data_IF_466360475199
#
_entry.id   IF_466360475199
#
_cell.length_a   1.000
_cell.length_b   1.000
_cell.length_c   1.000
_cell.angle_alpha   90.00
_cell.angle_beta   90.00
_cell.angle_gamma   90.00
#
_symmetry.space_group_name_H-M   'P 1'
#
loop_
_entity.id
_entity.type
_entity.pdbx_description
1 polymer ?
#
# COMPACT_ATOMS: atom_id res chain seq x y z
N UNK A 1 -27.07 2.03 -14.95
CA UNK A 1 -26.58 2.68 -15.74
C UNK A 1 -25.40 2.17 -16.30
N UNK A 2 -25.45 1.80 -17.18
CA UNK A 2 -24.62 1.00 -18.29
C UNK A 2 -23.17 1.56 -18.61
N UNK A 3 -21.91 1.45 -18.20
CA UNK A 3 -20.71 2.04 -18.57
C UNK A 3 -20.36 1.58 -19.47
N UNK A 4 -21.41 1.88 -21.26
CA UNK A 4 -21.15 1.80 -22.16
C UNK A 4 -19.82 2.54 -22.88
N UNK A 5 -18.76 2.54 -23.55
CA UNK A 5 -18.18 3.17 -24.36
C UNK A 5 -16.59 3.44 -24.13
N UNK A 6 -15.78 2.25 -24.34
CA UNK A 6 -14.50 2.12 -24.78
C UNK A 6 -13.91 1.21 -25.86
N UNK A 7 -14.30 1.54 -27.20
CA UNK A 7 -14.23 1.23 -28.44
C UNK A 7 -12.47 0.78 -27.99
N UNK A 8 -11.38 0.00 -28.92
CA UNK A 8 -10.42 -0.11 -28.81
C UNK A 8 -9.46 0.77 -29.79
N UNK A 9 -7.92 1.26 -28.95
CA UNK A 9 -7.42 1.46 -29.81
C UNK A 9 -5.80 1.61 -28.28
N UNK A 10 -5.00 0.35 -28.97
CA UNK A 10 -3.42 0.52 -28.64
C UNK A 10 -2.84 0.65 -29.79
N UNK A 11 -1.54 1.43 -29.85
CA UNK A 11 -0.57 1.79 -28.93
C UNK A 11 0.14 3.20 -28.55
N UNK A 12 -0.66 4.03 -28.08
CA UNK A 12 -0.51 5.26 -27.92
C UNK A 12 -0.62 5.66 -26.63
N UNK A 13 -1.28 5.04 -25.46
CA UNK A 13 -0.77 5.16 -23.93
C UNK A 13 0.30 4.43 -23.21
N UNK A 14 1.02 3.35 -23.93
CA UNK A 14 1.75 2.94 -23.05
C UNK A 14 3.30 4.08 -22.81
N UNK A 15 3.19 4.96 -24.08
CA UNK A 15 4.19 6.00 -23.77
C UNK A 15 3.88 7.63 -22.79
N UNK A 16 2.83 7.64 -23.05
CA UNK A 16 2.05 8.58 -22.05
C UNK A 16 1.69 8.59 -20.80
N UNK A 17 1.99 6.34 -20.83
CA UNK A 17 1.58 6.37 -18.57
C UNK A 17 3.04 6.22 -18.53
N UNK A 18 4.38 6.00 -19.34
CA UNK A 18 5.60 5.73 -18.95
C UNK A 18 6.53 7.38 -18.56
N UNK A 19 5.52 8.10 -19.32
CA UNK A 19 6.24 9.82 -19.25
C UNK A 19 5.21 10.05 -17.95
N UNK A 20 4.20 9.70 -17.70
CA UNK A 20 3.15 10.46 -16.31
C UNK A 20 3.66 9.16 -15.03
N UNK A 21 4.54 8.51 -15.32
CA UNK A 21 4.94 7.23 -13.85
C UNK A 21 6.17 8.01 -13.68
N UNK A 22 7.17 8.59 -14.85
CA UNK A 22 8.31 9.15 -14.50
C UNK A 22 8.16 10.41 -13.99
N UNK A 23 7.21 11.39 -14.62
CA UNK A 23 6.98 12.49 -13.98
C UNK A 23 6.18 12.64 -12.77
N UNK A 24 5.62 11.52 -12.32
CA UNK A 24 4.78 10.98 -10.57
C UNK A 24 6.15 10.91 -10.00
N UNK A 25 7.49 10.02 -10.35
CA UNK A 25 8.26 9.20 -9.66
C UNK A 25 9.62 10.27 -9.26
N UNK A 26 9.49 11.65 -10.44
CA UNK A 26 10.44 12.76 -10.27
C UNK A 26 9.75 13.47 -9.34
N UNK A 27 8.62 14.37 -9.22
CA UNK A 27 8.03 14.92 -8.32
C UNK A 27 8.07 14.02 -6.83
N UNK A 28 7.98 12.46 -6.54
CA UNK A 28 8.15 12.25 -5.43
C UNK A 28 9.50 11.96 -5.17
N UNK A 29 10.29 12.46 -5.65
CA UNK A 29 11.80 12.74 -5.34
C UNK A 29 12.44 13.70 -4.52
N UNK A 30 11.10 15.32 -4.62
CA UNK A 30 11.57 16.19 -4.26
C UNK A 30 10.63 16.70 -2.59
N UNK A 31 9.50 16.00 -2.81
CA UNK A 31 8.88 15.92 -1.53
C UNK A 31 9.58 15.01 -0.26
N UNK A 32 9.51 15.61 1.43
CA UNK A 32 10.06 14.69 2.76
C UNK A 32 8.77 13.92 2.48
N UNK A 33 9.15 12.45 2.02
CA UNK A 33 8.39 11.14 2.32
C UNK A 33 8.03 10.44 3.32
N UNK A 34 6.87 10.38 3.95
CA UNK A 34 7.10 9.81 5.51
C UNK A 34 7.67 8.61 5.39
N UNK A 35 7.27 7.50 4.57
CA UNK A 35 7.54 6.01 4.27
C UNK A 35 8.79 6.24 3.90
N UNK A 36 9.77 6.81 3.19
CA UNK A 36 11.21 6.70 3.44
C UNK A 36 11.77 7.01 4.35
N UNK A 37 11.01 8.03 5.23
CA UNK A 37 12.22 8.46 6.29
C UNK A 37 11.93 7.54 7.54
N UNK A 38 10.42 6.70 7.46
CA UNK A 38 10.14 5.48 8.26
C UNK A 38 11.27 4.05 7.82
N UNK A 39 11.72 4.04 6.92
CA UNK A 39 12.23 3.45 5.97
C UNK A 39 13.86 3.06 6.31
N UNK A 40 14.17 4.87 6.56
CA UNK A 40 15.42 4.52 6.77
C UNK A 40 15.91 4.83 8.41
N UNK A 41 15.19 5.28 9.19
CA UNK A 41 14.88 4.92 10.72
C UNK A 41 15.04 3.41 10.98
N UNK A 42 13.82 2.79 10.02
CA UNK A 42 13.80 1.03 10.76
C UNK A 42 15.28 0.64 10.29
N UNK A 43 15.78 0.87 9.01
CA UNK A 43 17.06 0.75 8.41
C UNK A 43 18.37 0.99 9.64
N UNK A 44 18.59 2.05 9.99
CA UNK A 44 19.46 2.43 10.97
C UNK A 44 19.52 2.07 12.14
N UNK A 45 18.52 1.51 12.83
CA UNK A 45 18.08 0.65 13.97
C UNK A 45 18.46 -0.19 13.48
N UNK A 46 18.00 -1.15 12.72
CA UNK A 46 18.29 -2.68 12.34
C UNK A 46 19.77 -3.36 12.11
N UNK A 47 20.84 -2.20 11.78
CA UNK A 47 21.83 -2.34 11.03
C UNK A 47 22.85 -1.72 12.15
N UNK A 48 22.80 -0.87 12.96
CA UNK A 48 23.63 -0.51 14.36
C UNK A 48 23.05 -1.07 15.28
N UNK A 49 24.19 -1.65 15.40
CA UNK A 49 24.72 -2.91 17.05
C UNK A 49 23.94 -2.11 18.44
N UNK A 50 24.89 -0.56 18.46
CA UNK A 50 24.46 0.60 19.25
C UNK A 50 23.08 0.98 19.31
N UNK A 51 22.90 1.38 17.92
CA UNK A 51 20.76 1.65 17.85
C UNK A 51 19.94 0.90 18.43
N UNK A 52 20.37 -0.62 17.68
CA UNK A 52 19.46 -1.65 18.41
C UNK A 52 19.56 -1.82 19.87
N UNK A 53 20.66 -1.53 20.51
CA UNK A 53 21.12 -1.83 21.85
C UNK A 53 19.89 -0.96 22.85
N UNK A 54 19.74 0.40 22.51
CA UNK A 54 19.49 1.63 22.76
C UNK A 54 17.73 1.36 22.78
N UNK A 55 17.65 1.14 21.10
CA UNK A 55 16.12 0.47 21.01
C UNK A 55 15.30 -0.63 21.80
N UNK A 56 16.07 -1.47 22.15
CA UNK A 56 15.51 -2.88 22.82
C UNK A 56 15.84 -2.13 24.14
N UNK A 57 16.42 -1.61 24.73
CA UNK A 57 16.49 -0.61 26.17
C UNK A 57 15.18 -0.33 26.49
N UNK A 58 14.53 0.67 25.05
CA UNK A 58 13.63 1.82 25.23
C UNK A 58 12.33 0.64 24.97
N UNK A 59 11.98 -0.10 24.32
CA UNK A 59 11.41 -0.92 24.24
C UNK A 59 10.98 -1.64 25.87
N UNK A 60 12.59 -2.64 26.48
CA UNK A 60 12.09 -2.86 27.68
C UNK A 60 11.81 -1.67 28.87
N UNK A 61 11.67 -0.63 28.65
CA UNK A 61 11.30 0.44 29.43
C UNK A 61 9.82 0.70 29.34
N UNK A 62 9.64 0.60 28.54
CA UNK A 62 7.95 1.21 27.83
C UNK A 62 7.61 -0.35 28.02
N UNK A 63 7.76 -1.79 28.52
CA UNK A 63 7.23 -3.31 28.47
C UNK A 63 5.99 -3.33 26.90
N UNK A 64 7.11 -3.05 25.75
CA UNK A 64 6.41 -3.33 24.66
C UNK A 64 6.73 -4.51 24.23
N UNK A 65 5.74 -5.31 23.45
CA UNK A 65 5.52 -6.71 22.70
C UNK A 65 7.20 -7.06 22.66
N UNK A 66 8.07 -8.39 22.93
CA UNK A 66 9.38 -8.97 22.53
C UNK A 66 9.52 -9.14 20.77
N UNK A 67 9.30 -8.16 20.32
CA UNK A 67 9.49 -8.00 18.10
C UNK A 67 10.77 -7.33 18.43
N UNK A 68 11.12 -7.26 17.21
CA UNK A 68 12.16 -6.60 16.40
C UNK A 68 11.45 -5.43 16.10
N UNK A 69 12.10 -4.79 15.11
CA UNK A 69 12.21 -3.41 14.18
C UNK A 69 12.48 -4.38 13.05
N UNK A 70 11.49 -4.05 11.67
CA UNK A 70 11.46 -4.80 10.60
C UNK A 70 11.43 -3.11 9.48
N UNK A 71 12.62 -4.09 8.71
CA UNK A 71 12.52 -2.70 6.96
C UNK A 71 11.71 -3.48 6.06
N UNK A 72 11.06 -2.86 5.29
CA UNK A 72 10.15 -2.90 4.14
C UNK A 72 11.05 -4.10 3.10
N UNK A 73 11.20 -4.52 2.21
CA UNK A 73 12.10 -5.58 1.00
C UNK A 73 10.70 -5.55 -0.15
N UNK A 74 11.43 -5.11 -0.91
CA UNK A 74 10.71 -4.90 -2.60
C UNK A 74 10.34 -5.72 -3.65
N UNK A 75 11.11 -6.98 -2.62
CA UNK A 75 10.44 -8.30 -3.34
C UNK A 75 9.41 -8.94 -2.68
N UNK A 76 9.28 -9.02 -1.38
CA UNK A 76 8.19 -9.16 -0.64
C UNK A 76 6.77 -8.62 -0.99
N UNK A 77 5.68 -9.26 -1.40
CA UNK A 77 4.59 -8.96 -0.91
C UNK A 77 3.91 -8.11 0.67
N UNK A 78 3.24 -7.05 0.35
CA UNK A 78 3.14 -6.54 1.67
C UNK A 78 4.09 -5.87 2.65
N UNK A 79 5.68 -6.10 2.56
CA UNK A 79 6.29 -5.88 3.64
C UNK A 79 6.17 -4.41 3.48
N UNK A 80 5.67 -3.07 3.59
CA UNK A 80 5.64 -2.15 3.61
C UNK A 80 4.45 -1.56 4.96
N UNK A 81 3.74 -2.88 4.42
CA UNK A 81 2.03 -2.46 5.37
C UNK A 81 2.74 -3.21 6.56
N UNK A 82 4.03 -4.30 6.49
CA UNK A 82 4.02 -4.74 7.84
C UNK A 82 4.93 -4.62 8.66
N UNK A 83 5.82 -3.37 7.41
CA UNK A 83 6.49 -2.14 8.40
C UNK A 83 6.12 -1.26 8.95
N UNK A 84 5.14 -0.70 8.15
CA UNK A 84 4.24 0.12 9.06
C UNK A 84 3.55 -0.05 10.06
N UNK A 85 2.90 -1.74 10.34
CA UNK A 85 2.39 -2.48 11.60
C UNK A 85 3.57 -2.26 12.84
N UNK A 86 4.55 -3.21 12.19
CA UNK A 86 5.58 -3.03 13.45
C UNK A 86 5.82 -1.35 14.56
N UNK A 87 6.18 -0.71 13.38
CA UNK A 87 6.53 0.56 13.75
C UNK A 87 5.39 1.27 14.31
N UNK A 88 3.99 1.09 13.90
CA UNK A 88 2.96 1.73 15.01
C UNK A 88 2.49 1.02 16.22
N UNK A 89 3.13 -0.48 16.34
CA UNK A 89 3.58 -0.90 17.58
C UNK A 89 4.08 -0.45 18.77
N UNK A 90 5.91 -0.17 17.98
CA UNK A 90 7.03 0.28 18.62
C UNK A 90 6.94 1.52 18.51
N UNK A 91 6.21 2.88 17.98
CA UNK A 91 6.21 3.90 17.97
C UNK A 91 6.94 4.76 19.15
N UNK A 92 6.96 4.57 20.08
CA UNK A 92 7.44 5.48 21.02
C UNK A 92 8.78 5.03 21.18
N UNK A 93 8.97 3.62 21.52
CA UNK A 93 10.84 3.12 21.69
C UNK A 93 11.59 3.85 20.02
N UNK A 94 10.90 3.64 18.86
CA UNK A 94 11.45 4.29 17.97
C UNK A 94 11.78 5.98 18.17
N UNK A 95 10.69 6.26 18.54
CA UNK A 95 10.72 7.68 18.72
C UNK A 95 11.79 8.33 19.64
N UNK A 96 11.79 7.94 20.67
CA UNK A 96 13.20 8.26 21.91
C UNK A 96 14.30 7.41 21.41
N UNK A 97 14.49 6.73 20.69
CA UNK A 97 16.06 5.77 19.73
C UNK A 97 16.35 6.64 18.84
N UNK A 98 15.26 7.25 17.73
CA UNK A 98 15.60 8.23 16.69
C UNK A 98 16.14 9.71 17.44
N UNK A 99 15.75 10.07 18.48
CA UNK A 99 15.70 11.36 18.98
C UNK A 99 16.98 11.13 19.86
N UNK A 100 18.09 10.11 20.01
CA UNK A 100 19.27 10.38 20.92
C UNK A 100 20.21 11.03 19.96
N UNK A 101 20.37 10.94 18.83
CA UNK A 101 20.96 11.61 17.84
C UNK A 101 20.70 12.59 17.32
N UNK A 102 21.50 13.79 17.27
CA UNK A 102 20.20 15.18 16.23
C UNK A 102 20.42 14.66 14.78
N UNK A 103 21.50 13.38 14.02
CA UNK A 103 21.10 13.42 12.71
C UNK A 103 20.21 12.16 12.50
N UNK A 104 20.04 11.88 13.26
CA UNK A 104 18.80 10.69 13.68
C UNK A 104 17.60 11.55 13.11
N UNK A 105 17.47 12.14 14.18
CA UNK A 105 16.46 13.20 14.41
C UNK A 105 15.81 13.70 13.34
N UNK A 106 16.91 14.46 12.82
CA UNK A 106 16.52 15.55 11.39
C UNK A 106 16.01 14.51 10.67
N UNK A 107 16.88 13.37 10.02
CA UNK A 107 16.31 12.29 8.90
C UNK A 107 15.33 11.74 9.05
N UNK A 108 14.80 11.04 10.35
CA UNK A 108 14.21 9.87 10.25
C UNK A 108 13.46 10.46 11.36
N UNK A 109 13.00 11.08 11.99
CA UNK A 109 12.12 11.57 13.00
C UNK A 109 10.75 11.86 12.42
N UNK A 110 9.64 11.67 12.82
CA UNK A 110 8.38 11.39 12.20
C UNK A 110 7.32 12.47 13.01
N UNK A 111 6.69 13.32 12.35
CA UNK A 111 5.57 14.15 13.13
C UNK A 111 4.72 13.11 13.36
N UNK A 112 3.56 14.16 14.25
CA UNK A 112 2.15 13.64 14.26
C UNK A 112 0.97 13.51 13.09
N UNK A 113 1.38 14.23 12.19
CA UNK A 113 0.64 14.53 10.55
C UNK A 113 1.11 13.65 9.80
N UNK A 114 2.84 13.32 9.60
CA UNK A 114 3.49 12.31 9.18
C UNK A 114 2.63 11.15 9.63
N UNK A 115 2.70 10.68 11.03
CA UNK A 115 2.40 9.40 11.54
C UNK A 115 0.77 8.94 11.10
N UNK A 116 0.30 10.07 10.76
CA UNK A 116 -1.16 9.85 10.25
C UNK A 116 -1.22 9.47 9.15
N UNK A 117 -0.71 10.31 8.35
CA UNK A 117 -0.62 10.15 6.69
C UNK A 117 -0.33 8.71 6.86
N UNK A 118 0.96 7.95 7.14
CA UNK A 118 1.32 6.51 7.33
C UNK A 118 0.19 5.87 7.79
N UNK A 119 -0.58 5.99 8.69
CA UNK A 119 -1.78 5.28 9.14
C UNK A 119 -2.91 5.12 8.03
N UNK A 120 -3.00 6.66 7.33
CA UNK A 120 -3.74 6.39 6.57
C UNK A 120 -3.23 5.05 5.10
N UNK A 121 -2.22 5.47 5.03
CA UNK A 121 -1.50 4.63 3.90
C UNK A 121 -1.86 2.84 4.13
N UNK A 122 -1.27 2.79 6.12
CA UNK A 122 -1.43 1.08 6.23
C UNK A 122 -3.17 0.76 6.06
N UNK A 123 -4.22 1.70 6.29
CA UNK A 123 -5.93 1.23 6.02
C UNK A 123 -5.83 0.67 4.41
N UNK A 124 -5.08 1.39 3.81
CA UNK A 124 -5.40 1.03 2.31
C UNK A 124 -4.59 0.06 1.85
N UNK A 125 -3.74 0.26 2.55
CA UNK A 125 -2.53 -1.35 1.88
C UNK A 125 -3.20 -2.80 2.99
N UNK A 126 -3.91 -2.69 3.84
CA UNK A 126 -4.64 -3.67 5.05
C UNK A 126 -5.79 -4.36 3.97
N UNK A 127 -6.94 -3.52 3.14
CA UNK A 127 -7.70 -3.61 1.93
C UNK A 127 -7.13 -4.77 1.00
N UNK A 128 -6.19 -4.18 0.69
CA UNK A 128 -5.36 -4.76 -0.57
C UNK A 128 -4.88 -6.28 -0.14
N UNK A 129 -4.47 -6.24 1.27
CA UNK A 129 -3.94 -7.56 1.53
C UNK A 129 -5.15 -8.73 2.11
N UNK A 130 -6.11 -7.99 2.50
CA UNK A 130 -7.25 -8.36 2.33
C UNK A 130 -7.82 -9.66 1.26
N UNK A 131 -8.02 -8.58 0.33
CA UNK A 131 -8.30 -8.95 -1.19
C UNK A 131 -7.40 -10.16 -1.86
N UNK A 132 -6.19 -9.87 -1.76
CA UNK A 132 -5.26 -10.71 -2.61
C UNK A 132 -5.27 -12.26 -1.51
N UNK A 133 -5.39 -11.79 -0.24
CA UNK A 133 -5.81 -13.10 0.68
C UNK A 133 -7.44 -14.26 0.26
N UNK A 134 -8.04 -13.45 -0.35
CA UNK A 134 -9.23 -13.90 -0.66
C UNK A 134 -9.23 -14.76 -1.35
N UNK A 135 -8.77 -13.73 -2.65
CA UNK A 135 -8.49 -14.33 -3.87
C UNK A 135 -7.31 -15.29 -4.12
N UNK A 136 -6.35 -15.98 -3.29
CA UNK A 136 -5.30 -16.53 -3.21
C UNK A 136 -5.88 -17.40 -2.45
N UNK A 137 -6.84 -17.69 -1.93
CA UNK A 137 -7.54 -19.14 -1.31
C UNK A 137 -7.87 -19.86 -2.56
N UNK A 138 -7.22 -20.99 -2.25
CA UNK A 138 -7.99 -22.37 -2.82
C UNK A 138 -9.20 -23.45 -2.43
N UNK A 139 -9.88 -22.76 -1.21
CA UNK A 139 -10.56 -23.96 -0.59
C UNK A 139 -12.39 -23.06 -1.68
N UNK A 140 -11.90 -22.51 -2.52
CA UNK A 140 -13.51 -22.54 -3.14
C UNK A 140 -12.57 -21.42 -4.58
N UNK A 141 -13.58 -21.29 -5.42
CA UNK A 141 -13.17 -21.17 -6.83
C UNK A 141 -13.11 -19.25 -6.76
N UNK A 142 -12.32 -18.68 -6.85
CA UNK A 142 -12.32 -17.15 -6.44
C UNK A 142 -12.23 -16.45 -8.18
N UNK A 143 -12.17 -17.25 -9.72
CA UNK A 143 -12.68 -16.68 -10.65
C UNK A 143 -13.55 -16.30 -11.31
N UNK A 144 -15.03 -16.43 -10.68
CA UNK A 144 -15.93 -15.75 -10.48
C UNK A 144 -16.01 -14.41 -9.83
N UNK A 145 -15.17 -14.51 -8.69
CA UNK A 145 -15.36 -13.14 -8.19
C UNK A 145 -14.92 -12.16 -8.59
N UNK A 146 -13.55 -12.56 -9.30
CA UNK A 146 -12.46 -11.11 -9.60
C UNK A 146 -13.03 -10.01 -9.96
N UNK A 147 -14.20 -10.10 -10.79
CA UNK A 147 -14.43 -8.87 -11.89
C UNK A 147 -15.01 -7.65 -10.63
N UNK A 148 -15.92 -8.33 -9.67
CA UNK A 148 -16.55 -8.09 -8.54
C UNK A 148 -16.03 -7.29 -7.51
N UNK A 149 -14.74 -7.94 -6.90
CA UNK A 149 -13.22 -7.34 -6.55
C UNK A 149 -13.23 -6.34 -6.83
N UNK A 150 -12.71 -6.44 -8.05
CA UNK A 150 -12.22 -5.25 -8.64
C UNK A 150 -13.19 -3.93 -9.06
N UNK A 151 -14.77 -3.76 -9.36
CA UNK A 151 -15.23 -2.98 -9.44
C UNK A 151 -15.28 -2.34 -7.60
N UNK A 152 -15.94 -3.37 -6.83
CA UNK A 152 -15.51 -3.05 -5.36
C UNK A 152 -14.41 -2.11 -4.83
N UNK A 153 -13.30 -3.02 -4.97
CA UNK A 153 -11.79 -1.94 -4.89
C UNK A 153 -11.97 -0.26 -5.75
N UNK A 154 -12.48 -0.70 -7.31
CA UNK A 154 -12.24 0.87 -7.64
C UNK A 154 -13.33 1.76 -6.81
N UNK A 155 -14.02 1.62 -6.19
CA UNK A 155 -15.75 2.03 -5.52
C UNK A 155 -15.03 2.19 -4.21
N UNK A 156 -14.33 1.78 -3.53
CA UNK A 156 -13.43 2.31 -1.90
C UNK A 156 -11.90 2.66 -2.27
N UNK A 157 -11.79 2.91 -3.42
CA UNK A 157 -10.92 3.59 -3.76
C UNK A 157 -11.03 4.98 -3.70
N UNK A 158 -12.27 5.34 -4.76
CA UNK A 158 -12.76 6.71 -5.28
C UNK A 158 -13.02 7.15 -3.39
N UNK A 159 -13.92 6.54 -2.85
CA UNK A 159 -14.50 6.69 -1.91
C UNK A 159 -13.38 7.04 -1.00
N UNK A 160 -11.82 6.53 -0.37
CA UNK A 160 -11.02 6.99 0.19
C UNK A 160 -10.22 8.19 0.06
N UNK A 161 -10.32 8.25 -1.64
CA UNK A 161 -9.55 9.08 -2.04
C UNK A 161 -10.37 10.86 -1.92
N UNK A 162 -11.66 11.00 -1.70
CA UNK A 162 -12.45 11.95 -1.24
C UNK A 162 -12.08 11.92 0.22
N UNK A 163 -11.89 11.13 0.79
CA UNK A 163 -11.68 11.30 2.55
C UNK A 163 -10.40 11.75 2.73
N UNK A 164 -9.42 12.02 1.78
CA UNK A 164 -7.34 11.60 1.70
C UNK A 164 -7.19 12.55 0.62
N UNK A 165 -7.41 13.86 0.62
CA UNK A 165 -6.87 14.30 -0.41
C UNK A 165 -5.58 14.39 -0.82
N UNK A 166 -4.83 14.44 0.28
CA UNK A 166 -3.26 14.22 1.11
C UNK A 166 -2.54 12.81 0.21
N UNK A 167 -3.38 11.70 -0.17
CA UNK A 167 -3.05 10.65 -0.78
C UNK A 167 -3.92 10.48 -2.64
N UNK A 168 -4.29 11.62 -2.88
CA UNK A 168 -5.04 12.09 -4.13
C UNK A 168 -4.13 11.18 -5.39
N UNK A 169 -2.82 11.41 -5.41
CA UNK A 169 -1.70 11.04 -6.33
C UNK A 169 -1.24 9.52 -6.13
N UNK A 170 -1.39 9.03 -5.50
CA UNK A 170 -0.81 7.85 -5.33
C UNK A 170 -1.97 6.76 -5.14
N UNK A 171 -3.28 7.31 -4.82
CA UNK A 171 -4.26 6.22 -5.25
C UNK A 171 -4.23 6.90 -6.65
N UNK A 172 -4.62 7.72 -7.40
CA UNK A 172 -4.82 7.64 -8.78
C UNK A 172 -3.54 7.19 -9.00
N UNK A 173 -2.59 6.67 -9.37
CA UNK A 173 -1.28 5.97 -9.17
C UNK A 173 -1.87 4.63 -9.52
N UNK A 174 -2.77 4.28 -8.14
CA UNK A 174 -3.02 2.67 -7.71
C UNK A 174 -4.49 2.69 -8.92
N UNK A 175 -4.99 3.35 -9.10
CA UNK A 175 -6.20 2.99 -9.86
C UNK A 175 -5.54 3.06 -10.78
N UNK A 176 -4.81 3.73 -11.66
CA UNK A 176 -4.12 3.60 -13.06
C UNK A 176 -3.80 2.37 -12.97
N UNK A 177 -2.84 1.64 -12.64
CA UNK A 177 -2.53 0.09 -12.26
C UNK A 177 -3.48 -0.76 -12.46
N UNK A 178 -4.09 -0.85 -11.64
CA UNK A 178 -5.47 -1.51 -11.34
C UNK A 178 -6.27 -1.56 -12.69
N UNK A 179 -6.66 -0.44 -13.40
CA UNK A 179 -7.27 -0.63 -14.49
C UNK A 179 -6.79 -1.38 -15.55
N UNK A 180 -5.25 -0.98 -15.88
CA UNK A 180 -3.99 -1.87 -16.65
C UNK A 180 -4.21 -3.42 -16.48
N UNK A 181 -4.77 -3.88 -15.26
CA UNK A 181 -4.86 -5.17 -15.27
C UNK A 181 -6.11 -5.41 -15.00
N UNK A 182 -7.10 -4.62 -14.69
CA UNK A 182 -8.72 -5.10 -14.61
C UNK A 182 -9.16 -5.63 -16.35
N UNK A 183 -8.48 -4.47 -17.21
CA UNK A 183 -8.22 -4.52 -18.67
C UNK A 183 -7.74 -6.26 -19.20
N UNK A 184 -7.23 -6.80 -18.94
CA UNK A 184 -6.33 -8.12 -19.37
C UNK A 184 -7.55 -9.27 -18.78
N UNK A 185 -8.43 -8.66 -17.75
CA UNK A 185 -9.73 -9.37 -17.45
C UNK A 185 -10.87 -9.69 -19.05
N UNK A 186 -10.68 -8.76 -19.56
CA UNK A 186 -11.25 -8.89 -20.72
C UNK A 186 -10.88 -9.39 -21.92
N UNK A 187 -9.64 -9.91 -21.84
CA UNK A 187 -9.03 -10.66 -22.85
C UNK A 187 -9.39 -12.17 -23.09
N UNK A 188 -9.89 -12.76 -22.18
CA UNK A 188 -10.85 -13.83 -21.75
C UNK A 188 -12.34 -13.98 -21.15
N UNK A 189 -12.88 -14.85 -22.38
CA UNK A 189 -13.95 -14.61 -21.08
C UNK A 189 -14.80 -15.67 -20.13
N UNK A 190 -13.22 -16.23 -19.82
CA UNK A 190 -13.24 -16.54 -18.74
C UNK A 190 -13.98 -16.10 -17.42
N UNK A 191 -13.29 -14.98 -17.14
CA UNK A 191 -13.69 -14.23 -15.92
C UNK A 191 -15.61 -13.88 -16.50
N UNK A 192 -15.14 -13.38 -17.03
CA UNK A 192 -17.59 -13.01 -17.44
C UNK A 192 -18.00 -14.29 -17.11
N UNK A 193 -17.99 -15.11 -18.09
CA UNK A 193 -18.34 -16.60 -18.42
C UNK A 193 -18.31 -17.11 -16.58
N UNK A 194 -17.32 -17.25 -15.80
CA UNK A 194 -17.43 -17.65 -14.87
C UNK A 194 -18.22 -16.63 -13.13
N UNK A 195 -18.29 -15.72 -13.31
CA UNK A 195 -18.88 -14.52 -13.27
C UNK A 195 -20.51 -14.22 -13.32
N UNK A 196 -20.70 -14.59 -14.53
CA UNK A 196 -21.99 -14.84 -14.81
C UNK A 196 -23.38 -16.10 -14.62
N UNK A 197 -22.20 -17.53 -14.50
CA UNK A 197 -22.76 -18.97 -13.96
C UNK A 197 -22.85 -18.28 -12.72
N UNK A 198 -21.69 -17.82 -11.86
CA UNK A 198 -22.21 -18.21 -10.15
C UNK A 198 -24.05 -17.01 -9.97
N UNK A 199 -24.68 -17.99 -9.45
CA UNK A 199 -25.85 -17.71 -9.06
C UNK A 199 -25.89 -16.47 -8.27
N UNK A 200 -25.09 -16.77 -7.31
CA UNK A 200 -24.79 -15.80 -6.29
C UNK A 200 -24.44 -14.50 -6.72
N UNK A 201 -24.35 -14.22 -7.71
CA UNK A 201 -23.88 -12.95 -8.43
C UNK A 201 -23.88 -12.44 -9.22
N UNK A 202 -25.62 -13.43 -10.10
CA UNK A 202 -26.96 -13.01 -10.72
C UNK A 202 -27.24 -11.69 -10.43
N UNK A 203 -27.69 -10.91 -9.31
CA UNK A 203 -28.32 -9.59 -9.32
C UNK A 203 -27.50 -9.01 -8.28
N UNK A 204 -26.56 -9.00 -8.50
CA UNK A 204 -24.80 -8.02 -8.08
C UNK A 204 -24.22 -6.89 -8.77
N UNK A 205 -24.66 -7.20 -10.00
CA UNK A 205 -23.89 -6.54 -11.45
C UNK A 205 -25.02 -5.04 -11.68
#
# INVERSE_FOLDING_TARGET
MTYKGLQSKAPTEDVNMEKFMKDVESDSSKKDNPIVRLRKGCGKIRLSSQLNSLFETNKNMLKLPDLSIIVDCQTRWNSTKVMIDRFLIMKEAYRLTINSEDDLRRDCSLNNAQIEYIMSIQKILTKFENITSWLSSQQYTTINKTIVLYNDLFTRLEKFQQKNPSLSAAIGLTMSKLSKYYSRTDLTDVYACATMVDPSLKFSY
#
